data_IF_647651773399
#
_entry.id   IF_647651773399
#
_cell.length_a   1.000
_cell.length_b   1.000
_cell.length_c   1.000
_cell.angle_alpha   90.00
_cell.angle_beta   90.00
_cell.angle_gamma   90.00
#
_symmetry.space_group_name_H-M   'P 1'
#
loop_
_entity.id
_entity.type
_entity.pdbx_description
1 polymer ?
#
# COMPACT_ATOMS: atom_id res chain seq x y z
N UNK A 1 18.04 1.81 44.20
CA UNK A 1 18.57 2.36 43.18
C UNK A 1 17.73 1.09 42.14
N UNK A 2 16.84 1.85 41.48
CA UNK A 2 15.56 1.18 40.47
C UNK A 2 16.10 0.97 39.24
N UNK A 3 16.92 -0.20 38.90
CA UNK A 3 17.38 -0.80 37.26
C UNK A 3 15.74 -0.65 36.63
N UNK A 4 14.70 -0.94 36.68
CA UNK A 4 13.75 -0.89 36.02
C UNK A 4 13.35 0.20 35.87
N UNK A 5 13.14 1.96 35.76
CA UNK A 5 12.40 2.83 35.51
C UNK A 5 13.56 3.69 34.03
N UNK A 6 14.08 2.67 33.92
CA UNK A 6 15.15 3.45 32.32
C UNK A 6 14.73 3.33 31.34
N UNK A 7 13.68 4.17 30.48
CA UNK A 7 13.49 3.77 29.40
C UNK A 7 13.75 3.33 28.54
N UNK A 8 15.03 3.33 27.92
CA UNK A 8 16.11 2.55 27.45
C UNK A 8 15.68 1.10 27.38
N UNK A 9 15.54 0.97 28.92
CA UNK A 9 15.67 -0.86 29.42
C UNK A 9 14.22 -1.41 28.48
N UNK A 10 13.28 -0.12 28.72
CA UNK A 10 12.04 -0.81 28.14
C UNK A 10 12.18 -0.80 26.90
N UNK A 11 12.65 -0.08 26.05
CA UNK A 11 12.61 -0.24 24.74
C UNK A 11 13.56 -1.14 23.99
N UNK A 12 15.04 -1.72 24.27
CA UNK A 12 15.56 -2.68 24.57
C UNK A 12 14.96 -4.33 24.48
N UNK A 13 14.14 -4.10 25.76
CA UNK A 13 12.90 -5.31 26.40
C UNK A 13 11.86 -5.51 24.88
N UNK A 14 11.28 -4.52 24.76
CA UNK A 14 10.60 -4.37 23.63
C UNK A 14 11.20 -5.12 21.95
N UNK A 15 12.27 -4.10 22.04
CA UNK A 15 13.41 -4.35 20.59
C UNK A 15 13.45 -6.35 20.48
N UNK A 16 14.29 -6.49 21.69
CA UNK A 16 14.61 -8.22 22.09
C UNK A 16 13.01 -8.83 21.87
N UNK A 17 12.14 -8.60 22.30
CA UNK A 17 10.83 -9.50 22.21
C UNK A 17 10.19 -9.63 20.52
N UNK A 18 10.39 -8.13 20.17
CA UNK A 18 10.26 -8.51 18.29
C UNK A 18 10.96 -9.02 17.47
N UNK A 19 12.69 -9.40 17.62
CA UNK A 19 13.34 -9.95 17.33
C UNK A 19 12.88 -11.49 17.42
N UNK A 20 12.81 -11.56 18.80
CA UNK A 20 12.18 -13.32 19.22
C UNK A 20 11.27 -13.77 18.27
N UNK A 21 10.19 -12.56 18.52
CA UNK A 21 8.41 -12.70 17.45
C UNK A 21 9.07 -13.16 16.51
N UNK A 22 9.56 -12.34 15.71
CA UNK A 22 10.30 -12.63 13.89
C UNK A 22 10.65 -13.87 13.79
N UNK A 23 12.21 -14.01 14.64
CA UNK A 23 12.83 -15.70 14.66
C UNK A 23 11.78 -16.47 15.05
N UNK A 24 11.13 -16.97 15.77
CA UNK A 24 9.61 -17.96 16.06
C UNK A 24 8.99 -18.14 15.07
N UNK A 25 8.10 -16.87 14.97
CA UNK A 25 7.33 -17.49 13.69
C UNK A 25 8.03 -17.46 12.17
N UNK A 26 9.46 -17.53 12.07
CA UNK A 26 9.70 -17.21 10.86
C UNK A 26 10.11 -19.19 10.98
N UNK A 27 10.41 -19.53 12.06
CA UNK A 27 10.89 -21.18 12.27
C UNK A 27 9.40 -21.68 12.41
N UNK A 28 8.63 -21.14 12.85
CA UNK A 28 7.03 -22.29 12.67
C UNK A 28 6.75 -22.25 11.62
N UNK A 29 6.70 -21.16 10.44
CA UNK A 29 6.31 -21.13 9.07
C UNK A 29 7.66 -21.68 8.36
N UNK A 30 8.59 -21.58 8.78
CA UNK A 30 9.49 -22.76 7.78
C UNK A 30 9.58 -24.24 8.19
N UNK A 31 9.06 -24.49 9.40
CA UNK A 31 8.52 -25.95 9.54
C UNK A 31 7.27 -26.36 9.64
N UNK A 32 6.50 -25.58 9.26
CA UNK A 32 5.30 -26.15 8.79
C UNK A 32 5.93 -26.29 7.14
N UNK A 33 6.27 -25.37 6.34
CA UNK A 33 6.68 -25.60 5.06
C UNK A 33 7.34 -27.51 4.59
N UNK A 34 8.53 -27.32 6.03
CA UNK A 34 9.38 -28.71 5.74
C UNK A 34 8.54 -29.48 5.64
N UNK A 35 7.88 -29.59 7.07
CA UNK A 35 6.56 -30.88 7.25
C UNK A 35 5.92 -31.04 6.00
N UNK A 36 5.25 -30.17 5.44
CA UNK A 36 4.37 -29.90 4.17
C UNK A 36 5.19 -30.94 3.35
N UNK A 37 6.51 -30.43 2.76
CA UNK A 37 6.89 -30.85 2.11
C UNK A 37 7.67 -32.41 2.42
N UNK A 38 7.81 -32.71 3.57
CA UNK A 38 8.42 -34.34 3.88
C UNK A 38 6.93 -35.27 4.32
N UNK A 39 5.38 -34.80 4.43
CA UNK A 39 3.99 -35.21 3.99
C UNK A 39 3.63 -35.72 3.01
N UNK A 40 4.20 -35.03 1.91
CA UNK A 40 4.56 -34.57 0.07
C UNK A 40 5.14 -35.99 -0.66
N UNK A 41 6.32 -36.80 0.67
CA UNK A 41 7.25 -37.40 0.22
C UNK A 41 8.57 -37.01 -1.00
N UNK A 42 9.09 -35.66 -0.18
CA UNK A 42 9.97 -34.91 -1.15
C UNK A 42 10.97 -35.21 -0.58
N UNK A 43 12.32 -35.14 -1.44
CA UNK A 43 13.67 -35.38 -0.97
C UNK A 43 14.09 -34.70 0.13
N UNK A 44 15.15 -35.39 1.09
CA UNK A 44 15.85 -34.36 2.33
C UNK A 44 16.36 -32.51 1.64
N UNK A 45 16.85 -32.65 0.51
CA UNK A 45 17.14 -31.56 -0.22
C UNK A 45 16.63 -30.87 -0.77
N UNK A 46 15.16 -31.11 -0.83
CA UNK A 46 13.70 -30.41 -0.97
C UNK A 46 13.58 -29.76 0.01
N UNK A 47 13.38 -30.59 1.08
CA UNK A 47 13.07 -30.32 2.76
C UNK A 47 13.82 -28.89 3.66
N UNK A 48 14.85 -29.40 3.12
CA UNK A 48 16.12 -27.80 3.38
C UNK A 48 15.92 -26.93 2.44
N UNK A 49 15.85 -27.11 1.43
CA UNK A 49 15.93 -26.12 0.21
C UNK A 49 14.10 -25.07 0.97
N UNK A 50 13.12 -25.93 1.09
CA UNK A 50 12.08 -24.95 1.92
C UNK A 50 11.84 -24.69 3.01
N UNK A 51 12.53 -25.12 4.28
CA UNK A 51 13.18 -25.04 5.43
C UNK A 51 13.67 -23.31 5.38
N UNK A 52 14.65 -23.36 4.30
CA UNK A 52 15.71 -22.23 4.37
C UNK A 52 14.91 -21.15 3.79
N UNK A 53 14.11 -21.47 2.44
CA UNK A 53 13.28 -20.61 2.06
C UNK A 53 12.58 -20.03 2.46
N UNK A 54 11.08 -20.19 3.36
CA UNK A 54 10.44 -20.03 3.90
C UNK A 54 10.93 -19.27 5.28
N UNK A 55 12.14 -19.72 5.72
CA UNK A 55 12.45 -19.00 6.33
C UNK A 55 13.18 -17.09 6.58
N UNK A 56 13.85 -17.28 5.45
CA UNK A 56 14.30 -15.86 5.10
C UNK A 56 12.85 -15.19 4.11
N UNK A 57 12.15 -15.32 4.02
CA UNK A 57 10.96 -15.00 3.53
C UNK A 57 9.95 -14.71 4.12
N UNK A 58 10.26 -15.22 5.80
CA UNK A 58 9.51 -15.14 7.11
C UNK A 58 9.03 -13.73 7.30
N UNK A 59 10.22 -12.84 7.75
CA UNK A 59 9.96 -11.11 8.14
C UNK A 59 8.74 -10.76 6.89
N UNK A 60 9.21 -11.01 5.97
CA UNK A 60 7.92 -10.28 4.91
C UNK A 60 6.77 -10.92 5.04
N UNK A 61 6.48 -12.40 5.07
CA UNK A 61 4.82 -13.24 5.06
C UNK A 61 4.61 -12.45 6.41
N UNK A 62 5.54 -12.59 7.56
CA UNK A 62 4.69 -11.85 8.78
C UNK A 62 4.05 -10.57 8.97
N UNK A 63 5.71 -9.77 8.19
CA UNK A 63 4.76 -7.97 7.79
C UNK A 63 3.62 -7.92 7.24
N UNK A 64 3.35 -9.04 6.40
CA UNK A 64 1.98 -8.93 5.42
C UNK A 64 0.92 -9.73 6.08
N UNK A 65 1.47 -10.53 6.79
CA UNK A 65 0.11 -10.66 7.76
C UNK A 65 -0.67 -10.04 8.75
N UNK A 66 0.44 -9.74 9.16
CA UNK A 66 0.17 -8.92 10.41
C UNK A 66 -0.36 -7.62 10.20
N UNK A 67 0.17 -7.01 9.25
CA UNK A 67 -0.31 -5.01 8.71
C UNK A 67 -1.29 -5.27 7.63
N UNK A 68 -0.61 -6.38 6.73
CA UNK A 68 -2.03 -5.99 5.68
C UNK A 68 -2.97 -7.19 5.39
N UNK A 69 -3.05 -8.26 6.27
CA UNK A 69 -4.13 -9.26 5.96
C UNK A 69 -5.02 -8.86 7.18
N UNK A 70 -4.50 -9.16 8.60
CA UNK A 70 -4.84 -8.94 9.91
C UNK A 70 -5.83 -7.40 9.58
N UNK A 71 -5.57 -6.36 9.66
CA UNK A 71 -6.77 -5.15 9.62
C UNK A 71 -7.31 -5.35 8.48
N UNK A 72 -7.12 -6.17 7.11
CA UNK A 72 -8.13 -6.37 5.73
C UNK A 72 -8.92 -7.49 6.75
N UNK A 73 -8.71 -8.64 7.26
CA UNK A 73 -10.11 -9.58 7.75
C UNK A 73 -10.63 -9.11 8.84
N UNK A 74 -10.03 -8.43 9.99
CA UNK A 74 -10.69 -7.43 10.82
C UNK A 74 -12.04 -6.35 9.66
N UNK A 75 -11.58 -5.53 9.59
CA UNK A 75 -12.02 -4.73 8.75
C UNK A 75 -13.48 -5.61 7.79
N UNK A 76 -13.20 -7.04 7.27
CA UNK A 76 -14.09 -7.31 6.66
C UNK A 76 -15.52 -7.85 7.81
N UNK A 77 -14.60 -8.20 9.07
CA UNK A 77 -15.57 -8.67 9.85
C UNK A 77 -16.09 -7.77 10.88
N UNK A 78 -15.72 -6.62 10.65
CA UNK A 78 -16.49 -5.47 10.99
C UNK A 78 -17.50 -4.97 9.91
N UNK A 79 -17.46 -5.40 8.91
CA UNK A 79 -18.27 -4.72 7.86
C UNK A 79 -19.88 -5.98 7.88
N UNK A 80 -19.58 -6.67 8.59
CA UNK A 80 -21.00 -8.02 8.77
C UNK A 80 -21.48 -7.41 10.17
N UNK A 81 -20.92 -6.27 10.59
CA UNK A 81 -21.19 -6.26 12.15
C UNK A 81 -21.83 -4.65 12.69
N UNK A 82 -22.98 -4.70 13.64
CA UNK A 82 -22.96 -2.82 13.69
C UNK A 82 -22.06 -2.46 14.56
N UNK A 83 -21.26 -1.87 14.16
CA UNK A 83 -20.01 -1.57 15.11
C UNK A 83 -19.59 -0.14 15.36
N UNK A 84 -20.18 0.23 16.62
CA UNK A 84 -19.92 1.48 16.83
C UNK A 84 -18.98 1.45 18.03
N UNK A 85 -18.26 2.89 18.37
CA UNK A 85 -17.41 2.97 19.81
C UNK A 85 -17.66 2.68 20.64
N UNK A 86 -19.17 2.82 21.30
CA UNK A 86 -19.35 2.98 22.71
C UNK A 86 -20.94 2.03 22.58
N UNK A 87 -21.03 1.17 21.81
CA UNK A 87 -22.04 0.03 21.72
C UNK A 87 -21.41 -1.68 21.94
N UNK A 88 -21.84 -2.27 22.75
CA UNK A 88 -21.72 -3.55 21.94
C UNK A 88 -21.68 -3.83 20.65
N UNK A 89 -20.51 -4.98 19.62
CA UNK A 89 -20.52 -5.40 18.53
C UNK A 89 -21.86 -6.23 18.25
N UNK A 90 -22.50 -5.95 17.73
CA UNK A 90 -23.58 -7.26 17.46
C UNK A 90 -23.51 -7.13 15.54
N UNK A 91 -23.89 -8.73 15.68
CA UNK A 91 -23.98 -9.47 14.20
C UNK A 91 -24.88 -9.05 13.45
N UNK A 92 -25.00 -8.49 12.12
CA UNK A 92 -26.56 -7.84 12.05
C UNK A 92 -26.09 -8.40 9.72
N UNK A 93 -25.17 -9.59 9.60
CA UNK A 93 -24.90 -10.10 8.33
C UNK A 93 -24.90 -8.67 7.79
N UNK A 94 -25.65 -9.35 6.28
CA UNK A 94 -25.33 -8.08 5.08
C UNK A 94 -26.22 -6.80 4.86
N UNK A 95 -26.64 -6.89 6.30
CA UNK A 95 -27.74 -5.36 6.12
C UNK A 95 -27.26 -4.40 6.27
N UNK A 96 -25.43 -3.60 6.39
CA UNK A 96 -24.83 -2.70 5.71
C UNK A 96 -24.69 -2.85 4.11
N UNK A 97 -24.59 -3.62 4.08
CA UNK A 97 -24.72 -3.69 2.07
C UNK A 97 -25.82 -3.66 1.95
N UNK A 98 -27.15 -3.82 2.15
CA UNK A 98 -28.40 -4.03 1.49
C UNK A 98 -28.42 -2.23 1.67
N UNK A 99 -28.19 -1.42 3.18
CA UNK A 99 -28.22 0.25 3.21
C UNK A 99 -27.61 0.70 2.00
N UNK A 100 -26.24 0.70 2.50
CA UNK A 100 -25.07 0.97 1.16
C UNK A 100 -26.10 1.01 -0.28
N UNK A 101 -26.26 0.04 -0.52
CA UNK A 101 -26.77 0.02 -2.29
C UNK A 101 -28.23 0.69 -2.56
N UNK A 102 -28.54 1.08 -0.98
CA UNK A 102 -29.76 2.10 -1.40
C UNK A 102 -29.22 3.56 -1.08
N UNK A 103 -27.71 4.14 -0.83
CA UNK A 103 -27.55 5.00 -1.15
C UNK A 103 -27.01 5.76 -2.19
N UNK A 104 -27.98 6.80 -2.36
CA UNK A 104 -27.39 7.51 -3.76
C UNK A 104 -26.17 8.09 -3.72
N UNK A 105 -25.43 8.44 -2.64
CA UNK A 105 -24.00 9.21 -2.19
C UNK A 105 -23.16 7.82 -2.54
N UNK A 106 -22.99 6.59 -1.87
CA UNK A 106 -22.37 5.78 -2.07
C UNK A 106 -22.17 5.18 -3.99
N UNK A 107 -23.63 5.19 -4.80
CA UNK A 107 -23.79 4.58 -5.83
C UNK A 107 -22.63 6.08 -7.08
N UNK A 108 -23.28 7.53 -6.73
CA UNK A 108 -22.49 7.65 -7.17
C UNK A 108 -20.71 8.26 -6.98
N UNK A 109 -20.29 8.12 -5.91
CA UNK A 109 -19.19 7.75 -5.47
C UNK A 109 -18.43 6.39 -5.72
N UNK A 110 -18.74 5.56 -6.07
CA UNK A 110 -18.31 4.04 -6.81
C UNK A 110 -18.35 4.30 -8.76
N UNK A 111 -19.68 5.29 -8.68
CA UNK A 111 -19.57 5.08 -10.35
C UNK A 111 -18.25 6.45 -10.72
N UNK A 112 -17.92 7.54 -10.09
CA UNK A 112 -17.09 8.37 -10.40
C UNK A 112 -15.62 7.63 -10.29
N UNK A 113 -15.42 7.05 -9.58
CA UNK A 113 -14.52 6.28 -8.93
C UNK A 113 -14.04 5.37 -10.15
N UNK A 114 -14.98 4.40 -10.75
CA UNK A 114 -14.83 3.46 -11.17
C UNK A 114 -14.51 4.57 -12.95
N UNK A 115 -15.17 5.69 -13.18
CA UNK A 115 -15.26 6.15 -14.43
C UNK A 115 -14.10 6.96 -14.34
N UNK A 116 -13.22 7.35 -13.76
CA UNK A 116 -11.74 8.09 -13.31
C UNK A 116 -11.09 6.68 -13.73
N UNK A 117 -11.00 5.53 -12.98
CA UNK A 117 -10.23 4.17 -13.58
C UNK A 117 -10.52 3.88 -14.31
N UNK A 118 -11.75 3.89 -15.30
CA UNK A 118 -11.47 3.21 -16.85
C UNK A 118 -11.23 3.98 -17.71
N UNK A 119 -10.80 5.35 -17.67
CA UNK A 119 -10.56 6.08 -18.34
C UNK A 119 -9.10 6.85 -18.18
N UNK A 120 -8.99 7.33 -16.65
CA UNK A 120 -7.75 7.36 -16.35
C UNK A 120 -6.43 6.52 -16.11
N UNK A 121 -6.41 5.21 -15.99
CA UNK A 121 -5.95 4.28 -16.36
C UNK A 121 -5.20 3.70 -17.58
N UNK A 122 -6.13 3.55 -18.71
CA UNK A 122 -5.66 3.32 -20.07
C UNK A 122 -5.02 4.49 -20.56
N UNK A 123 -5.75 5.63 -20.26
CA UNK A 123 -5.25 7.22 -20.63
C UNK A 123 -3.59 7.44 -20.12
N UNK A 124 -3.31 7.18 -18.68
CA UNK A 124 -1.82 6.76 -18.15
C UNK A 124 -1.17 6.00 -18.63
N UNK A 125 -1.29 4.55 -18.99
CA UNK A 125 -1.13 3.39 -19.71
C UNK A 125 -0.46 3.89 -21.44
N UNK A 126 -1.63 4.55 -21.75
CA UNK A 126 -1.10 5.04 -22.88
C UNK A 126 0.13 6.46 -23.73
N UNK A 127 -0.42 7.10 -22.30
CA UNK A 127 1.06 8.63 -22.16
C UNK A 127 2.17 8.12 -21.51
N UNK A 128 2.29 6.91 -20.78
CA UNK A 128 3.21 6.30 -20.84
C UNK A 128 4.29 5.27 -21.22
N UNK A 129 3.04 4.61 -22.34
CA UNK A 129 3.73 4.03 -23.39
C UNK A 129 3.95 4.96 -24.90
N UNK A 130 3.38 5.84 -24.56
CA UNK A 130 4.05 6.77 -25.53
C UNK A 130 4.88 7.55 -25.29
N UNK A 131 5.19 7.77 -24.19
CA UNK A 131 7.07 8.50 -23.48
C UNK A 131 7.99 7.51 -23.74
N UNK A 132 7.58 6.19 -23.25
CA UNK A 132 8.48 5.05 -23.12
C UNK A 132 8.97 4.90 -24.88
N UNK A 133 8.28 4.60 -26.12
CA UNK A 133 8.93 4.75 -26.90
C UNK A 133 9.38 5.95 -27.77
N UNK A 134 9.21 7.24 -27.36
CA UNK A 134 10.54 8.11 -27.37
C UNK A 134 11.43 8.30 -27.07
N UNK A 135 11.43 7.66 -25.52
CA UNK A 135 12.80 7.87 -24.85
C UNK A 135 13.57 6.52 -25.54
N UNK A 136 12.62 5.73 -25.87
CA UNK A 136 13.51 4.52 -26.87
C UNK A 136 14.68 4.88 -27.99
N UNK A 137 13.67 6.23 -28.79
CA UNK A 137 14.63 6.50 -29.85
C UNK A 137 16.00 7.39 -29.65
N UNK A 138 17.37 6.86 -30.43
CA UNK A 138 18.65 7.31 -30.10
C UNK A 138 18.40 8.66 -30.08
N UNK A 139 17.79 9.72 -29.55
CA UNK A 139 18.00 10.66 -29.40
C UNK A 139 19.40 11.27 -28.83
N UNK A 140 20.30 12.58 -28.95
CA UNK A 140 21.48 12.70 -28.43
C UNK A 140 20.62 14.02 -27.50
N UNK A 141 21.04 13.67 -26.06
CA UNK A 141 20.58 14.12 -24.52
C UNK A 141 19.90 12.95 -23.84
N UNK A 142 19.54 12.40 -24.10
CA UNK A 142 18.80 10.64 -23.62
C UNK A 142 19.06 10.83 -22.10
N UNK A 143 19.52 11.25 -21.73
CA UNK A 143 20.27 10.51 -19.87
C UNK A 143 19.76 12.43 -19.26
N UNK A 144 19.75 13.84 -20.13
CA UNK A 144 18.87 14.87 -19.56
C UNK A 144 17.24 14.86 -19.43
N UNK A 145 16.62 14.08 -20.84
CA UNK A 145 15.29 13.91 -21.06
C UNK A 145 14.80 13.09 -20.18
N UNK A 146 15.62 11.65 -19.98
CA UNK A 146 14.68 11.02 -18.90
C UNK A 146 15.12 11.83 -16.86
N UNK A 147 15.88 12.49 -16.91
CA UNK A 147 16.37 13.07 -15.41
C UNK A 147 14.79 13.98 -15.16
N UNK A 148 14.50 15.13 -16.48
CA UNK A 148 13.72 15.95 -16.37
C UNK A 148 12.32 15.20 -16.33
N UNK A 149 12.27 13.97 -17.16
CA UNK A 149 10.64 13.30 -17.06
C UNK A 149 10.42 12.56 -15.78
N UNK A 150 11.30 11.81 -15.40
CA UNK A 150 11.55 11.15 -13.85
C UNK A 150 11.32 12.12 -12.75
N UNK A 151 12.15 13.80 -12.70
CA UNK A 151 11.99 14.22 -12.19
C UNK A 151 10.94 14.75 -11.16
N UNK A 152 9.44 15.01 -11.70
CA UNK A 152 8.39 15.17 -10.89
C UNK A 152 8.05 14.15 -9.91
N UNK A 153 7.90 12.79 -10.65
CA UNK A 153 7.99 11.92 -9.81
C UNK A 153 9.01 11.09 -8.68
N UNK A 154 9.88 12.00 -8.65
CA UNK A 154 11.06 11.38 -7.05
C UNK A 154 10.95 12.85 -6.67
N UNK A 155 10.64 13.84 -6.92
CA UNK A 155 10.23 14.93 -5.70
C UNK A 155 8.96 15.13 -5.81
N UNK A 156 7.40 14.76 -6.50
CA UNK A 156 6.65 15.00 -5.62
C UNK A 156 5.90 13.95 -5.12
N UNK A 157 5.63 14.04 -3.70
CA UNK A 157 4.72 13.21 -3.08
C UNK A 157 3.13 13.86 -3.32
N UNK A 158 2.22 13.32 -2.87
CA UNK A 158 1.14 13.64 -3.45
C UNK A 158 0.25 15.01 -3.11
N UNK A 159 1.04 15.03 -2.32
CA UNK A 159 0.19 15.96 -1.65
C UNK A 159 1.24 17.70 -2.17
N UNK A 160 2.63 17.63 -2.37
CA UNK A 160 3.15 18.45 -3.38
C UNK A 160 2.43 18.86 -4.77
N UNK A 161 2.31 17.98 -5.13
CA UNK A 161 1.58 18.11 -6.88
C UNK A 161 0.29 19.10 -6.71
N UNK A 162 -0.80 18.41 -5.50
CA UNK A 162 -1.98 19.30 -5.21
C UNK A 162 -2.05 20.04 -4.76
N UNK A 163 -0.68 20.84 -4.02
CA UNK A 163 -0.35 22.24 -3.79
C UNK A 163 0.12 22.80 -4.90
N UNK A 164 0.85 22.68 -5.45
CA UNK A 164 1.37 22.91 -7.20
C UNK A 164 0.11 23.16 -8.12
N UNK A 165 -1.15 22.71 -7.84
CA UNK A 165 -1.87 22.58 -9.13
C UNK A 165 -2.69 23.54 -8.32
N UNK A 166 -2.82 23.84 -6.94
CA UNK A 166 -3.76 24.61 -6.09
C UNK A 166 -3.53 26.01 -6.52
N UNK A 167 -1.68 26.00 -6.26
CA UNK A 167 -1.19 27.17 -6.32
C UNK A 167 -1.36 27.79 -7.77
N UNK A 168 -1.00 27.06 -9.08
CA UNK A 168 -1.07 27.79 -10.15
C UNK A 168 -2.39 28.14 -10.93
N UNK A 169 -3.41 27.41 -10.49
CA UNK A 169 -4.67 27.53 -10.52
C UNK A 169 -5.52 28.51 -9.67
N UNK A 170 -4.89 29.42 -9.04
CA UNK A 170 -5.12 30.44 -7.85
C UNK A 170 -6.13 31.17 -8.88
N UNK A 171 -7.56 31.60 -8.48
CA UNK A 171 -7.99 32.18 -9.17
C UNK A 171 -7.35 34.08 -9.17
N UNK A 172 -6.64 34.44 -8.12
CA UNK A 172 -6.19 35.97 -7.68
C UNK A 172 -5.23 35.94 -8.57
N UNK A 173 -4.16 35.11 -8.32
CA UNK A 173 -2.89 35.33 -8.83
C UNK A 173 -1.88 34.19 -9.01
N UNK A 174 -2.86 33.15 -9.61
CA UNK A 174 -2.45 31.79 -10.42
C UNK A 174 -1.14 32.15 -11.40
N UNK A 175 -0.48 31.65 -11.84
CA UNK A 175 0.26 31.51 -12.75
C UNK A 175 -0.54 31.45 -13.83
N UNK A 176 -0.74 30.57 -14.34
CA UNK A 176 -2.30 30.65 -15.55
C UNK A 176 -3.21 31.62 -15.58
N UNK A 177 -3.72 31.80 -14.43
CA UNK A 177 -4.35 32.85 -14.73
C UNK A 177 -3.84 34.68 -15.02
N UNK A 178 -2.28 34.75 -14.59
CA UNK A 178 -1.22 35.54 -15.06
C UNK A 178 -1.06 35.54 -16.62
N UNK A 179 -0.87 34.31 -16.61
CA UNK A 179 -0.47 33.88 -18.23
C UNK A 179 -1.80 34.49 -19.05
N UNK A 180 -3.61 34.10 -19.01
CA UNK A 180 -4.45 34.14 -19.48
C UNK A 180 -4.25 35.90 -19.74
N UNK A 181 -4.18 36.69 -18.69
CA UNK A 181 -4.68 38.61 -18.83
C UNK A 181 -3.69 38.84 -19.55
N UNK A 182 -2.69 38.08 -19.86
CA UNK A 182 -1.53 38.50 -21.26
C UNK A 182 -1.38 38.64 -22.54
N UNK A 183 -2.02 37.37 -22.58
CA UNK A 183 -3.28 37.71 -23.64
C UNK A 183 -4.49 37.94 -24.04
N UNK A 184 -4.73 38.76 -23.16
CA UNK A 184 -6.40 39.55 -23.01
C UNK A 184 -5.91 41.03 -22.52
#
# INVERSE_FOLDING_TARGET
MELTDSPKLFTLLWSIGTIIFILISGYILASIAKFVVRRRGGSQTLQEKAFVGYFFASPWIIGFLVFVLGPSIMSLYWSFTNYRISEPVEWIGLQNYAELMQDRRFITAMFNSLYMTIIGVPLQLAAGLGMAMLLHQKIRGRTAFRAIFYMPVLLATSTAVLFTWRLMLNPNNGVVNTIFRWFN
#
